data_IF_286943731208
#
_entry.id   IF_286943731208
#
_cell.length_a   1.000
_cell.length_b   1.000
_cell.length_c   1.000
_cell.angle_alpha   90.00
_cell.angle_beta   90.00
_cell.angle_gamma   90.00
#
_symmetry.space_group_name_H-M   'P 1'
#
loop_
_entity.id
_entity.type
_entity.pdbx_description
1 polymer ?
#
# COMPACT_ATOMS: atom_id res chain seq x y z
N UNK A 1 -6.07 39.17 0.27
CA UNK A 1 -6.11 38.74 -1.42
C UNK A 1 -5.52 37.28 -1.63
N UNK A 2 -6.01 36.53 -0.94
CA UNK A 2 -6.13 34.88 -1.04
C UNK A 2 -7.20 34.89 -2.21
N UNK A 3 -7.44 35.56 -3.01
CA UNK A 3 -8.21 35.29 -4.36
C UNK A 3 -8.75 34.13 -4.41
N UNK A 4 -10.23 34.17 -4.29
CA UNK A 4 -11.18 33.69 -5.43
C UNK A 4 -10.89 32.20 -5.93
N UNK A 5 -9.40 32.02 -7.11
CA UNK A 5 -8.67 31.03 -7.35
C UNK A 5 -8.28 30.02 -6.30
N UNK A 6 -8.25 30.11 -5.30
CA UNK A 6 -8.12 29.11 -4.49
C UNK A 6 -9.65 28.54 -3.64
N UNK A 7 -10.26 28.86 -3.49
CA UNK A 7 -11.77 28.38 -3.09
C UNK A 7 -11.94 27.43 -4.14
N UNK A 8 -12.03 28.07 -5.30
CA UNK A 8 -12.20 27.12 -6.61
C UNK A 8 -11.47 25.72 -6.81
N UNK A 9 -10.14 25.67 -6.84
CA UNK A 9 -9.65 24.87 -6.80
C UNK A 9 -9.51 23.98 -5.61
N UNK A 10 -10.19 24.19 -4.02
CA UNK A 10 -10.88 23.59 -3.06
C UNK A 10 -11.98 22.42 -3.81
N UNK A 11 -12.84 23.65 -4.26
CA UNK A 11 -14.17 22.62 -4.67
C UNK A 11 -14.43 21.40 -5.58
N UNK A 12 -13.57 21.83 -6.54
CA UNK A 12 -13.37 20.28 -7.65
C UNK A 12 -12.73 19.40 -7.00
N UNK A 13 -11.80 19.33 -6.27
CA UNK A 13 -10.89 18.60 -5.47
C UNK A 13 -11.68 17.53 -4.79
N UNK A 14 -12.05 16.66 -5.62
CA UNK A 14 -12.74 15.49 -5.19
C UNK A 14 -11.30 14.78 -4.36
N UNK A 15 -11.78 14.64 -2.91
CA UNK A 15 -10.25 14.28 -1.86
C UNK A 15 -10.60 12.93 -2.70
N UNK A 16 -9.44 12.16 -2.47
CA UNK A 16 -8.69 10.96 -2.52
C UNK A 16 -10.20 10.13 -1.40
N UNK A 17 -10.96 9.58 -1.63
CA UNK A 17 -12.01 9.27 -0.80
C UNK A 17 -11.31 8.95 0.93
N UNK A 18 -11.74 9.02 1.57
CA UNK A 18 -11.74 8.61 3.11
C UNK A 18 -11.20 7.21 3.39
N UNK A 19 -12.17 6.33 2.54
CA UNK A 19 -12.53 5.03 2.15
C UNK A 19 -11.37 4.71 1.42
N UNK A 20 -10.46 5.05 0.84
CA UNK A 20 -9.14 4.24 -0.24
C UNK A 20 -7.89 4.94 0.65
N UNK A 21 -7.70 5.80 1.78
CA UNK A 21 -6.80 5.62 2.87
C UNK A 21 -6.93 4.59 3.78
N UNK A 22 -8.36 4.71 4.30
CA UNK A 22 -8.73 3.55 4.84
C UNK A 22 -8.41 1.73 4.85
N UNK A 23 -8.54 1.58 3.13
CA UNK A 23 -8.36 0.33 3.12
C UNK A 23 -6.59 0.50 2.46
N UNK A 24 -5.98 1.02 2.63
CA UNK A 24 -4.43 1.19 2.69
C UNK A 24 -3.78 0.80 4.18
N UNK A 25 -4.83 1.61 5.13
CA UNK A 25 -4.06 1.49 6.54
C UNK A 25 -4.38 -0.18 7.05
N UNK A 26 -5.37 -0.54 6.63
CA UNK A 26 -6.44 -1.69 7.14
C UNK A 26 -5.11 -3.00 6.56
N UNK A 27 -5.29 -2.84 5.03
CA UNK A 27 -3.98 -3.92 4.50
C UNK A 27 -3.20 -3.76 5.23
N UNK A 28 -1.65 -2.97 5.19
CA UNK A 28 -0.97 -2.77 6.05
C UNK A 28 -0.86 -3.34 7.79
N UNK A 29 -1.88 -3.09 8.73
CA UNK A 29 -2.52 -3.03 9.99
C UNK A 29 -2.91 -4.68 9.73
N UNK A 30 -3.56 -5.20 8.87
CA UNK A 30 -3.78 -6.93 8.76
C UNK A 30 -2.42 -7.56 8.16
N UNK A 31 -1.41 -6.97 7.78
CA UNK A 31 0.34 -7.66 7.65
C UNK A 31 0.52 -7.44 8.85
N UNK A 32 0.42 -6.26 9.83
CA UNK A 32 1.47 -6.13 10.39
C UNK A 32 1.20 -7.41 11.65
N UNK A 33 -0.09 -7.45 11.64
CA UNK A 33 -0.63 -8.45 12.95
C UNK A 33 -0.26 -10.11 12.39
N UNK A 34 -0.23 -10.21 11.27
CA UNK A 34 -0.17 -11.37 10.73
C UNK A 34 1.72 -11.52 11.14
N UNK A 35 2.38 -10.92 10.66
CA UNK A 35 4.09 -10.77 11.25
C UNK A 35 3.76 -11.31 12.40
N UNK A 36 3.12 -10.56 13.88
CA UNK A 36 3.07 -10.89 14.93
C UNK A 36 2.58 -12.66 15.28
N UNK A 37 1.46 -12.98 14.45
CA UNK A 37 1.19 -14.32 14.65
C UNK A 37 1.85 -15.02 14.01
N UNK A 38 2.94 -15.24 12.86
CA UNK A 38 4.02 -15.78 12.58
C UNK A 38 4.96 -16.14 13.48
N UNK A 39 5.10 -14.44 14.37
CA UNK A 39 6.02 -15.14 15.28
C UNK A 39 5.72 -15.36 17.00
N UNK A 40 4.19 -15.63 17.08
CA UNK A 40 3.77 -16.33 18.20
C UNK A 40 3.73 -17.92 17.33
N UNK A 41 3.27 -17.78 16.76
CA UNK A 41 3.47 -19.78 15.93
C UNK A 41 4.99 -20.19 16.28
N UNK A 42 5.71 -19.46 15.48
CA UNK A 42 7.08 -19.98 15.84
C UNK A 42 7.59 -20.23 17.65
N UNK A 43 7.38 -19.15 18.17
CA UNK A 43 7.70 -19.13 19.65
C UNK A 43 7.15 -20.99 20.43
N UNK A 44 5.50 -21.14 19.64
CA UNK A 44 4.51 -22.36 20.03
C UNK A 44 5.30 -23.44 19.80
N UNK A 45 6.11 -23.50 18.06
CA UNK A 45 6.62 -24.43 17.75
C UNK A 45 8.47 -24.60 19.22
N UNK A 46 9.14 -23.45 18.77
CA UNK A 46 9.95 -23.55 19.55
C UNK A 46 10.22 -24.17 21.47
N UNK A 47 8.78 -23.85 21.93
CA UNK A 47 8.32 -24.46 22.99
C UNK A 47 7.79 -25.88 23.38
N UNK A 48 7.13 -26.17 22.15
CA UNK A 48 7.28 -27.62 22.04
C UNK A 48 8.39 -28.29 21.72
N UNK A 49 9.83 -27.78 21.35
CA UNK A 49 10.77 -28.53 20.71
C UNK A 49 10.91 -29.16 19.12
N UNK A 50 9.80 -28.54 18.82
CA UNK A 50 9.69 -28.37 17.46
C UNK A 50 10.78 -27.84 16.21
N UNK A 51 11.55 -28.21 15.33
CA UNK A 51 12.78 -28.16 14.98
C UNK A 51 11.74 -27.25 13.35
N UNK A 52 11.82 -26.10 13.78
CA UNK A 52 10.95 -25.24 12.40
C UNK A 52 11.65 -25.20 11.53
N UNK A 53 12.90 -24.94 12.03
CA UNK A 53 14.11 -24.38 10.70
C UNK A 53 14.46 -25.80 10.24
N UNK A 54 14.30 -26.81 10.26
CA UNK A 54 14.56 -28.16 9.49
C UNK A 54 13.42 -28.44 8.99
N UNK A 55 11.93 -28.20 9.54
CA UNK A 55 11.07 -28.16 8.96
C UNK A 55 10.34 -27.13 7.61
N UNK A 56 10.90 -26.29 7.68
CA UNK A 56 11.02 -24.86 6.44
C UNK A 56 12.43 -25.16 5.90
N UNK A 57 13.37 -25.82 5.85
CA UNK A 57 14.60 -26.09 5.13
C UNK A 57 15.20 -24.82 5.46
N UNK A 58 15.30 -24.06 6.29
CA UNK A 58 15.90 -23.29 6.33
C UNK A 58 17.45 -23.53 6.43
N UNK A 59 18.50 -22.57 6.34
CA UNK A 59 19.49 -22.33 6.78
C UNK A 59 19.48 -22.32 8.46
N UNK A 60 20.37 -23.46 9.01
CA UNK A 60 20.68 -23.56 10.36
C UNK A 60 21.98 -22.27 10.68
N UNK A 61 22.58 -22.01 10.07
CA UNK A 61 23.64 -20.78 10.73
C UNK A 61 23.08 -19.65 9.96
N UNK A 62 21.78 -19.27 9.21
CA UNK A 62 21.26 -17.55 9.08
C UNK A 62 19.92 -17.87 8.53
N UNK A 63 19.24 -18.39 10.02
CA UNK A 63 17.80 -18.39 9.84
C UNK A 63 17.68 -17.40 11.07
N UNK A 64 16.18 -16.72 10.85
CA UNK A 64 15.71 -15.65 11.93
C UNK A 64 14.93 -16.40 12.39
N UNK A 65 15.06 -15.69 13.51
CA UNK A 65 14.61 -16.21 15.19
C UNK A 65 13.18 -15.28 15.26
N UNK A 66 12.46 -16.28 16.21
CA UNK A 66 11.30 -15.23 16.81
C UNK A 66 11.33 -14.03 17.28
N UNK A 67 12.67 -13.92 18.02
CA UNK A 67 12.72 -12.55 18.61
C UNK A 67 12.97 -11.30 17.62
N UNK A 68 13.86 -12.01 16.44
CA UNK A 68 13.93 -10.91 15.50
C UNK A 68 12.46 -10.68 14.62
N UNK A 69 11.74 -11.39 14.15
CA UNK A 69 10.22 -11.15 13.71
C UNK A 69 9.67 -10.40 14.68
N UNK A 70 9.27 -10.66 16.00
CA UNK A 70 8.66 -10.03 16.95
C UNK A 70 9.33 -8.74 17.05
N UNK A 71 10.75 -8.56 17.07
CA UNK A 71 11.03 -7.06 17.29
C UNK A 71 10.54 -6.22 15.86
N UNK A 72 10.48 -6.64 14.39
CA UNK A 72 10.62 -6.19 13.44
C UNK A 72 9.17 -6.34 13.46
N UNK A 73 7.97 -6.81 13.70
CA UNK A 73 6.82 -6.90 13.65
C UNK A 73 6.34 -5.35 14.64
N UNK A 74 6.93 -5.46 15.75
CA UNK A 74 6.42 -4.31 17.15
C UNK A 74 7.23 -3.13 16.45
N UNK A 75 8.39 -3.12 15.88
CA UNK A 75 9.16 -1.79 15.37
C UNK A 75 7.98 -1.34 14.49
N UNK A 76 7.52 -2.33 13.48
CA UNK A 76 6.93 -1.71 12.02
C UNK A 76 5.40 -1.25 12.60
N UNK A 77 4.68 -2.08 13.77
CA UNK A 77 3.69 -1.31 14.21
C UNK A 77 3.99 0.20 14.83
N UNK A 78 5.09 0.02 15.71
CA UNK A 78 5.02 2.09 16.04
C UNK A 78 5.48 2.58 15.02
N UNK A 79 6.05 2.35 13.86
CA UNK A 79 5.59 3.46 12.45
C UNK A 79 4.44 3.64 11.92
N UNK A 80 3.73 2.29 12.10
CA UNK A 80 2.49 2.61 11.25
C UNK A 80 1.61 3.43 12.36
N UNK A 81 1.47 3.43 13.90
CA UNK A 81 0.69 4.05 14.61
C UNK A 81 1.01 5.24 14.68
N UNK A 82 2.52 6.00 14.21
CA UNK A 82 2.73 7.22 14.08
C UNK A 82 2.24 7.25 12.89
N UNK A 83 2.67 6.89 11.66
CA UNK A 83 1.68 7.30 10.75
C UNK A 83 0.42 7.26 10.19
N UNK A 84 -0.17 6.73 11.17
CA UNK A 84 -1.88 6.84 11.15
C UNK A 84 -1.80 7.99 11.98
N UNK A 85 -1.66 8.73 13.11
CA UNK A 85 -1.88 9.81 13.58
C UNK A 85 -2.00 11.01 13.04
N UNK A 86 -0.81 10.99 12.25
CA UNK A 86 -0.36 11.33 11.49
C UNK A 86 -1.33 12.12 10.35
N UNK A 87 -1.95 10.92 9.58
CA UNK A 87 -2.35 11.23 8.91
C UNK A 87 -3.74 11.52 9.93
N UNK A 88 -4.52 11.20 10.45
CA UNK A 88 -5.60 11.74 11.18
C UNK A 88 -5.65 13.45 11.35
N UNK A 89 -4.25 13.75 12.02
CA UNK A 89 -4.10 15.22 12.70
C UNK A 89 -3.70 16.40 11.08
N UNK A 90 -3.37 15.58 9.83
CA UNK A 90 -3.29 16.17 8.67
C UNK A 90 -4.86 16.14 7.92
N UNK A 91 -5.22 15.33 8.22
CA UNK A 91 -7.25 14.96 7.50
C UNK A 91 -8.08 16.35 8.69
N UNK A 92 -7.80 16.32 9.48
CA UNK A 92 -8.28 17.35 10.90
C UNK A 92 -8.01 18.90 10.40
N UNK A 93 -6.70 19.07 10.29
CA UNK A 93 -6.13 20.25 9.98
C UNK A 93 -6.40 20.40 7.71
N UNK A 94 -7.16 19.59 7.46
CA UNK A 94 -7.43 19.56 5.83
C UNK A 94 -6.33 20.03 4.98
N UNK A 95 -5.07 19.12 5.40
CA UNK A 95 -4.20 19.18 5.00
C UNK A 95 -4.33 18.15 3.83
N UNK A 96 -2.96 17.69 2.84
CA UNK A 96 -3.22 16.94 1.62
C UNK A 96 -2.10 15.75 2.36
N UNK A 97 -3.01 14.83 2.67
CA UNK A 97 -2.67 13.36 3.26
C UNK A 97 -2.20 12.39 2.85
N UNK A 98 -2.65 12.48 1.45
CA UNK A 98 -3.21 11.20 0.50
C UNK A 98 -2.26 10.56 0.24
N UNK A 99 -0.73 11.06 0.54
CA UNK A 99 0.60 9.95 0.24
C UNK A 99 1.14 9.27 0.68
N UNK A 100 0.82 9.42 2.35
CA UNK A 100 1.35 9.14 3.54
C UNK A 100 0.95 7.76 3.26
N UNK A 101 -0.31 7.24 3.15
CA UNK A 101 -0.45 5.44 3.46
C UNK A 101 -0.13 5.09 2.18
N UNK A 102 0.02 5.49 0.74
CA UNK A 102 0.80 4.77 0.15
C UNK A 102 1.92 4.49 0.15
N UNK A 103 2.97 5.75 0.56
CA UNK A 103 4.32 6.01 0.76
C UNK A 103 4.59 4.65 1.95
N UNK A 104 3.45 4.44 3.00
CA UNK A 104 3.98 3.24 3.92
C UNK A 104 3.66 2.20 3.64
N UNK A 105 2.46 1.77 2.68
CA UNK A 105 1.93 0.16 1.98
C UNK A 105 3.75 -0.07 0.65
N UNK A 106 3.70 1.17 -0.11
CA UNK A 106 4.81 0.86 -0.85
C UNK A 106 6.20 0.31 0.03
N UNK A 107 6.57 1.21 1.13
CA UNK A 107 7.90 0.44 1.87
C UNK A 107 7.93 -0.46 2.50
N UNK A 108 6.64 -1.05 3.01
CA UNK A 108 6.59 -2.72 3.31
C UNK A 108 7.04 -3.37 2.50
N UNK A 109 6.27 -3.36 1.25
CA UNK A 109 6.86 -3.88 -0.20
C UNK A 109 8.06 -3.70 -0.86
N UNK A 110 8.42 -3.07 -0.94
CA UNK A 110 10.03 -2.86 -1.22
C UNK A 110 10.83 -3.49 0.19
N UNK A 111 10.23 -3.11 1.29
CA UNK A 111 11.08 -3.91 2.24
C UNK A 111 11.18 -5.53 1.99
N UNK A 112 10.01 -6.09 1.98
CA UNK A 112 9.54 -7.44 1.56
C UNK A 112 10.38 -8.26 0.56
N UNK A 113 10.57 -7.37 -0.96
CA UNK A 113 11.60 -8.03 -1.79
C UNK A 113 12.67 -6.91 -2.28
N UNK A 114 12.95 -6.21 -1.36
CA UNK A 114 14.45 -5.26 -1.96
C UNK A 114 15.85 -6.27 -1.98
N UNK A 115 16.53 -6.26 -3.12
CA UNK A 115 17.85 -7.36 -2.83
C UNK A 115 19.29 -6.62 -2.24
N UNK A 116 18.82 -5.46 -1.57
CA UNK A 116 19.77 -4.98 -0.84
C UNK A 116 19.79 -6.00 0.80
N UNK A 117 21.79 -5.90 1.21
CA UNK A 117 21.70 -6.34 2.48
C UNK A 117 21.23 -5.59 3.73
N UNK A 118 19.95 -5.05 3.67
CA UNK A 118 19.55 -4.21 4.50
C UNK A 118 18.24 -4.86 5.45
N UNK A 119 18.47 -5.40 6.70
CA UNK A 119 17.22 -6.08 7.39
C UNK A 119 17.26 -7.19 6.41
N UNK A 120 17.95 -8.58 7.26
CA UNK A 120 17.61 -10.27 7.08
C UNK A 120 17.05 -10.78 5.78
N UNK A 121 18.24 -10.60 4.65
CA UNK A 121 18.59 -10.62 3.35
C UNK A 121 18.18 -12.24 3.02
N UNK A 122 18.72 -13.23 4.18
CA UNK A 122 18.36 -14.68 3.85
C UNK A 122 16.99 -14.96 3.56
N UNK A 123 15.91 -14.51 4.88
CA UNK A 123 14.66 -15.16 4.81
C UNK A 123 14.15 -14.10 3.97
N UNK A 124 14.23 -13.04 3.43
CA UNK A 124 13.53 -12.30 2.23
C UNK A 124 13.65 -13.02 0.56
N UNK A 125 14.67 -13.50 0.47
CA UNK A 125 15.53 -14.59 -0.43
C UNK A 125 14.61 -15.98 -0.11
N UNK A 126 14.36 -16.38 0.66
CA UNK A 126 13.90 -17.67 0.96
C UNK A 126 12.43 -17.59 1.04
N UNK A 127 11.64 -16.58 1.24
CA UNK A 127 10.50 -15.76 1.36
C UNK A 127 9.66 -16.10 -0.51
N UNK A 128 10.96 -14.99 -1.18
CA UNK A 128 10.80 -14.71 -2.72
C UNK A 128 10.96 -16.06 -3.31
N UNK A 129 12.08 -16.84 -2.97
CA UNK A 129 12.06 -17.86 -3.66
C UNK A 129 10.81 -19.20 -3.64
N UNK A 130 10.05 -18.90 -2.21
CA UNK A 130 8.71 -20.13 -1.62
C UNK A 130 7.97 -19.22 -2.95
N UNK A 131 7.49 -18.24 -2.86
CA UNK A 131 6.35 -17.43 -3.75
C UNK A 131 6.40 -18.17 -4.93
N UNK A 132 7.92 -17.85 -5.29
CA UNK A 132 7.89 -18.22 -7.24
C UNK A 132 7.51 -19.68 -6.95
N UNK A 133 8.15 -20.56 -6.19
CA UNK A 133 7.81 -22.30 -6.23
C UNK A 133 6.24 -22.06 -6.26
N UNK A 134 5.48 -21.71 -5.11
CA UNK A 134 3.76 -21.64 -5.57
C UNK A 134 3.61 -21.43 -6.59
N UNK A 135 4.09 -20.51 -7.38
CA UNK A 135 3.37 -19.79 -8.63
C UNK A 135 3.94 -20.84 -8.98
N UNK A 136 4.62 -21.47 -9.06
CA UNK A 136 5.41 -22.81 -10.40
C UNK A 136 4.76 -24.11 -10.23
N UNK A 137 4.27 -24.05 -8.84
CA UNK A 137 3.58 -25.61 -7.87
C UNK A 137 3.30 -26.69 -9.25
N UNK A 138 2.47 -26.16 -10.43
CA UNK A 138 2.83 -27.31 -11.30
C UNK A 138 3.67 -28.22 -12.05
N UNK A 139 4.80 -27.23 -11.65
CA UNK A 139 5.98 -27.88 -12.16
C UNK A 139 7.26 -28.61 -11.48
N UNK A 140 7.02 -28.35 -10.60
CA UNK A 140 7.79 -29.39 -9.83
C UNK A 140 6.99 -29.81 -8.06
N UNK A 141 7.99 -30.55 -7.49
CA UNK A 141 7.03 -31.37 -6.34
C UNK A 141 7.41 -30.11 -4.92
N UNK A 142 5.65 -30.40 -4.62
CA UNK A 142 5.56 -28.94 -3.34
C UNK A 142 5.75 -30.22 -2.24
N UNK A 143 7.01 -29.07 -1.29
CA UNK A 143 6.98 -29.27 -0.14
C UNK A 143 6.02 -28.55 1.00
N UNK A 144 6.38 -29.07 2.37
CA UNK A 144 5.75 -28.59 3.52
C UNK A 144 5.76 -27.03 3.36
N UNK A 145 6.56 -26.86 3.09
CA UNK A 145 6.91 -24.96 3.21
C UNK A 145 5.81 -24.46 2.32
N UNK A 146 6.22 -24.88 0.97
CA UNK A 146 5.21 -24.29 -0.13
C UNK A 146 3.61 -24.11 0.32
N UNK A 147 3.02 -25.33 0.47
CA UNK A 147 1.64 -25.74 1.48
C UNK A 147 1.61 -25.02 2.89
N UNK A 148 2.28 -24.50 3.81
CA UNK A 148 2.29 -23.66 5.00
C UNK A 148 2.31 -22.47 4.36
N UNK A 149 3.23 -22.16 3.34
CA UNK A 149 3.33 -20.42 2.95
C UNK A 149 1.69 -20.17 1.94
N UNK A 150 1.06 -21.14 1.48
CA UNK A 150 0.08 -21.04 0.71
C UNK A 150 -1.04 -20.74 1.78
N UNK A 151 -0.97 -21.44 2.63
CA UNK A 151 -2.15 -21.38 3.65
C UNK A 151 -2.05 -20.18 4.54
N UNK A 152 -0.33 -19.95 4.79
CA UNK A 152 -0.75 -18.01 5.11
C UNK A 152 -0.49 -17.01 3.92
N UNK A 153 -0.56 -17.14 2.72
CA UNK A 153 -1.36 -16.00 1.77
C UNK A 153 -2.75 -16.29 1.75
N UNK A 154 -3.29 -17.26 1.80
CA UNK A 154 -5.14 -17.12 2.12
C UNK A 154 -5.37 -16.83 3.28
N UNK A 155 -4.75 -16.37 3.81
CA UNK A 155 -5.12 -15.77 5.20
C UNK A 155 -4.58 -14.36 4.80
N UNK A 156 -4.61 -13.93 3.97
CA UNK A 156 -3.48 -12.25 3.70
C UNK A 156 -4.66 -12.21 2.38
N UNK A 157 -6.15 -12.96 2.07
CA UNK A 157 -6.52 -12.64 0.78
C UNK A 157 -7.00 -10.71 0.72
N UNK A 158 -7.75 -10.70 1.59
CA UNK A 158 -8.57 -9.38 2.16
C UNK A 158 -6.90 -8.52 1.69
N UNK A 159 -5.85 -7.99 1.80
CA UNK A 159 -4.98 -7.75 0.96
C UNK A 159 -4.71 -7.71 -0.20
N UNK A 160 -5.07 -8.65 -0.77
CA UNK A 160 -4.71 -9.06 -2.45
C UNK A 160 -6.05 -8.11 -3.02
N UNK A 161 -6.86 -8.38 -2.29
CA UNK A 161 -8.40 -7.71 -2.58
C UNK A 161 -7.97 -6.31 -2.90
N UNK A 162 -8.09 -5.41 -1.66
CA UNK A 162 -7.35 -4.44 -1.62
C UNK A 162 -6.27 -3.76 -2.45
N UNK A 163 -5.29 -4.58 -2.79
CA UNK A 163 -4.45 -4.58 -4.26
C UNK A 163 -4.91 -4.15 -5.15
N UNK A 164 -5.86 -5.50 -5.66
CA UNK A 164 -6.29 -5.27 -6.67
C UNK A 164 -7.27 -3.83 -7.09
N UNK A 165 -8.31 -3.37 -6.05
CA UNK A 165 -9.15 -2.79 -6.09
C UNK A 165 -8.05 -1.17 -5.91
N UNK A 166 -6.72 -1.09 -5.22
CA UNK A 166 -5.83 -0.02 -5.86
C UNK A 166 -5.64 0.04 -7.36
N UNK A 167 -4.87 -0.52 -8.27
CA UNK A 167 -4.49 -0.68 -8.86
C UNK A 167 -5.61 -0.77 -9.81
N UNK A 168 -7.26 -1.02 -9.90
CA UNK A 168 -8.01 -0.65 -10.77
C UNK A 168 -8.64 0.75 -10.50
N UNK A 169 -8.36 1.64 -9.03
CA UNK A 169 -8.69 3.05 -8.96
C UNK A 169 -7.83 3.73 -9.27
N UNK A 170 -6.41 3.51 -9.36
CA UNK A 170 -5.32 4.44 -9.72
C UNK A 170 -4.86 4.25 -11.70
N UNK A 171 -5.38 2.98 -12.24
CA UNK A 171 -5.52 3.26 -13.52
C UNK A 171 -6.79 3.64 -14.12
N UNK A 172 -7.91 3.14 -13.81
CA UNK A 172 -9.00 4.04 -14.17
C UNK A 172 -9.71 4.80 -13.76
N UNK A 173 -10.36 4.86 -12.56
CA UNK A 173 -10.87 5.97 -11.68
C UNK A 173 -10.05 7.53 -11.95
N UNK A 174 -9.09 7.15 -11.40
CA UNK A 174 -7.77 8.34 -11.12
C UNK A 174 -7.75 9.13 -12.51
N UNK A 175 -7.71 8.51 -13.57
CA UNK A 175 -7.15 9.11 -14.91
C UNK A 175 -8.58 9.41 -15.39
N UNK A 176 -9.42 9.02 -15.31
CA UNK A 176 -11.23 9.63 -15.61
C UNK A 176 -11.19 10.97 -14.96
N UNK A 177 -11.11 10.83 -13.46
CA UNK A 177 -11.83 12.43 -12.95
C UNK A 177 -10.79 13.59 -13.33
N UNK A 178 -9.45 12.82 -13.75
CA UNK A 178 -8.17 14.09 -14.29
C UNK A 178 -8.33 14.50 -15.83
N UNK A 179 -9.20 13.68 -16.59
CA UNK A 179 -9.95 13.73 -17.72
C UNK A 179 -11.12 14.57 -17.78
N UNK A 180 -11.66 14.60 -17.13
CA UNK A 180 -13.23 15.16 -16.68
C UNK A 180 -12.97 16.50 -16.25
N UNK A 181 -12.08 16.84 -14.99
CA UNK A 181 -11.69 17.93 -14.84
C UNK A 181 -11.26 19.31 -15.73
N UNK A 182 -9.56 18.48 -16.85
CA UNK A 182 -9.35 19.20 -17.64
C UNK A 182 -10.64 19.12 -18.50
N UNK A 183 -11.24 19.06 -19.05
CA UNK A 183 -12.47 18.81 -20.23
C UNK A 183 -13.49 19.94 -19.69
N UNK A 184 -13.70 20.08 -18.13
CA UNK A 184 -14.31 21.45 -17.68
C UNK A 184 -13.77 22.20 -17.43
N UNK A 185 -12.22 22.64 -17.39
CA UNK A 185 -11.79 23.77 -18.02
C UNK A 185 -11.29 24.17 -19.19
N UNK A 186 -11.32 23.64 -19.89
CA UNK A 186 -11.05 23.55 -21.46
C UNK A 186 -12.32 24.10 -21.73
N UNK A 187 -13.60 24.21 -21.44
CA UNK A 187 -14.96 24.44 -21.40
C UNK A 187 -15.07 25.98 -20.95
N UNK A 188 -14.43 25.80 -20.07
CA UNK A 188 -14.44 27.62 -19.10
C UNK A 188 -13.43 28.27 -19.71
N UNK A 189 -12.84 27.94 -20.24
CA UNK A 189 -11.26 28.93 -20.98
C UNK A 189 -12.24 29.11 -22.24
N UNK A 190 -12.87 28.03 -23.05
CA UNK A 190 -13.55 28.82 -24.05
C UNK A 190 -14.82 29.67 -24.22
N UNK A 191 -15.73 29.29 -23.24
CA UNK A 191 -16.19 30.55 -22.28
C UNK A 191 -15.50 31.70 -22.29
N UNK A 192 -14.99 31.80 -21.98
CA UNK A 192 -14.16 33.09 -21.07
C UNK A 192 -13.43 33.59 -22.45
N UNK A 193 -13.04 32.84 -23.85
CA UNK A 193 -12.63 33.42 -24.62
C UNK A 193 -14.07 33.98 -25.23
N UNK A 194 -14.71 33.56 -25.62
CA UNK A 194 -15.79 33.92 -26.66
C UNK A 194 -16.20 35.27 -25.71
N UNK A 195 -16.22 35.18 -24.14
CA UNK A 195 -16.74 37.11 -23.46
C UNK A 195 -15.67 37.80 -24.19
N UNK A 196 -14.54 37.41 -23.93
CA UNK A 196 -13.41 38.84 -24.55
C UNK A 196 -12.73 39.08 -25.97
N UNK A 197 -13.49 37.88 -26.37
CA UNK A 197 -12.90 38.04 -28.42
C UNK A 197 -14.32 38.13 -29.25
N UNK A 198 -15.52 38.16 -27.88
CA UNK A 198 -16.53 38.34 -28.80
C UNK A 198 -17.00 39.87 -30.06
N UNK A 199 -17.56 39.92 -31.14
CA UNK A 199 -17.25 40.83 -31.66
C UNK A 199 -17.61 42.12 -31.27
N UNK A 200 -16.53 43.04 -31.02
CA UNK A 200 -17.02 44.28 -30.82
C UNK A 200 -18.42 45.03 -31.72
N UNK A 201 -19.30 44.92 -31.01
CA UNK A 201 -20.59 45.45 -31.82
C UNK A 201 -20.10 47.34 -32.42
N UNK A 202 -19.37 47.52 -33.60
CA UNK A 202 -19.11 48.93 -33.71
C UNK A 202 -20.81 49.34 -33.91
N UNK A 203 -21.22 50.21 -33.02
CA UNK A 203 -22.21 51.21 -32.40
C UNK A 203 -21.69 52.00 -33.76
N UNK A 204 -22.12 52.63 -34.59
CA UNK A 204 -22.59 53.50 -35.74
C UNK A 204 -23.79 54.06 -35.26
N UNK A 205 -23.31 55.23 -34.42
CA UNK A 205 -24.50 56.59 -34.35
C UNK A 205 -23.59 57.78 -35.05
#
# INVERSE_FOLDING_TARGET
MLTRHSYETTKYRKPIDWQTSIILYRSSFIFIIHLILIGINIIGWSSYGINHVLIFELDPRSHITHEEILEGASLLSLIWIISFIIFIVCEYHRLESHWQPMIFMFSIIFLLFNPLNIMHRSARYWFCKELFRIFSAPFHTVTFADFWLADQLTSLDIIFYDFEYLICYFAFDAQWIKNQSNRFYSNLTDEQTILYNGPICHGNY
#
